data_IF_585747647129
#
_entry.id   IF_585747647129
#
_cell.length_a   1.000
_cell.length_b   1.000
_cell.length_c   1.000
_cell.angle_alpha   90.00
_cell.angle_beta   90.00
_cell.angle_gamma   90.00
#
_symmetry.space_group_name_H-M   'P 1'
#
loop_
_entity.id
_entity.type
_entity.pdbx_description
1 polymer ?
#
# COMPACT_ATOMS: atom_id res chain seq x y z
N UNK A 1 -3.34 21.60 -9.53
CA UNK A 1 -2.53 21.54 -9.07
C UNK A 1 -1.21 21.16 -8.77
N UNK A 2 -0.75 22.48 -8.49
CA UNK A 2 1.29 22.06 -8.32
C UNK A 2 1.22 20.74 -7.40
N UNK A 3 2.10 19.94 -8.05
CA UNK A 3 2.12 18.16 -8.04
C UNK A 3 3.20 18.46 -6.41
N UNK A 4 3.80 19.85 -6.43
CA UNK A 4 5.23 20.01 -4.92
C UNK A 4 4.35 20.71 -4.05
N UNK A 5 2.93 20.97 -3.85
CA UNK A 5 2.14 21.50 -2.68
C UNK A 5 1.32 20.27 -2.08
N UNK A 6 1.52 19.38 -2.25
CA UNK A 6 0.70 18.12 -1.92
C UNK A 6 1.77 17.39 -0.85
N UNK A 7 0.16 16.66 0.36
CA UNK A 7 1.40 15.67 0.71
C UNK A 7 2.78 14.90 0.03
N UNK A 8 3.18 14.37 0.59
CA UNK A 8 4.19 13.69 0.12
C UNK A 8 3.61 12.34 -0.59
N UNK A 9 3.00 12.02 0.54
CA UNK A 9 2.64 10.96 -0.40
C UNK A 9 2.10 10.72 -1.22
N UNK A 10 1.16 11.72 -1.64
CA UNK A 10 0.65 12.51 -3.06
C UNK A 10 1.46 12.22 -4.15
N UNK A 11 3.30 12.93 -3.54
CA UNK A 11 3.32 13.38 -4.89
C UNK A 11 4.51 12.00 -5.06
N UNK A 12 4.68 11.06 -4.17
CA UNK A 12 5.25 9.73 -4.47
C UNK A 12 4.35 8.50 -5.30
N UNK A 13 3.28 8.63 -4.77
CA UNK A 13 2.52 8.00 -5.52
C UNK A 13 2.09 7.89 -7.30
N UNK A 14 2.69 9.21 -8.00
CA UNK A 14 2.99 9.54 -9.34
C UNK A 14 4.31 8.43 -9.70
N UNK A 15 5.03 8.50 -8.93
CA UNK A 15 6.45 7.28 -9.23
C UNK A 15 5.84 6.11 -9.98
N UNK A 16 5.18 5.15 -9.35
CA UNK A 16 4.79 3.96 -9.56
C UNK A 16 3.38 4.25 -11.01
N UNK A 17 2.94 5.11 -10.35
CA UNK A 17 1.96 5.11 -11.42
C UNK A 17 2.75 5.67 -12.93
N UNK A 18 3.74 6.41 -12.86
CA UNK A 18 4.05 6.97 -14.14
C UNK A 18 4.90 5.66 -14.45
N UNK A 19 5.36 4.70 -14.20
CA UNK A 19 6.13 2.68 -14.67
C UNK A 19 4.84 2.32 -14.84
N UNK A 20 3.78 2.44 -14.10
CA UNK A 20 2.55 1.33 -14.47
C UNK A 20 2.21 1.96 -15.57
N UNK A 21 2.03 3.27 -16.31
CA UNK A 21 1.93 3.63 -17.65
C UNK A 21 0.26 4.16 -17.22
N UNK A 22 -0.02 4.63 -16.15
CA UNK A 22 -1.36 5.16 -15.71
C UNK A 22 -1.40 6.40 -15.97
N UNK A 23 -2.02 7.28 -16.67
CA UNK A 23 -2.22 8.83 -16.64
C UNK A 23 -3.10 8.99 -15.56
N UNK A 24 -4.00 8.59 -14.65
CA UNK A 24 -4.97 8.68 -13.48
C UNK A 24 -5.10 8.54 -12.23
N UNK A 25 -4.84 9.21 -11.06
CA UNK A 25 -4.86 8.43 -9.95
C UNK A 25 -5.67 8.73 -8.93
N UNK A 26 -6.86 8.25 -8.58
CA UNK A 26 -7.38 8.51 -7.54
C UNK A 26 -7.03 8.45 -6.31
N UNK A 27 -7.27 9.21 -5.29
CA UNK A 27 -7.33 9.68 -4.03
C UNK A 27 -8.35 10.45 -3.56
N UNK A 28 -9.09 10.00 -2.61
CA UNK A 28 -10.00 10.59 -1.85
C UNK A 28 -10.37 11.69 -1.50
N UNK A 29 -8.96 11.92 -1.30
CA UNK A 29 -8.87 13.68 -0.63
C UNK A 29 -8.92 14.64 -1.81
N UNK A 30 -8.52 14.56 -2.80
CA UNK A 30 -8.49 15.20 -4.04
C UNK A 30 -9.69 14.91 -5.09
N UNK A 31 -10.17 13.87 -4.82
CA UNK A 31 -11.15 13.14 -6.07
C UNK A 31 -12.81 13.57 -5.36
N UNK A 32 -13.12 13.90 -4.10
CA UNK A 32 -14.30 14.23 -3.56
C UNK A 32 -14.21 15.76 -2.78
N UNK A 33 -14.85 16.25 -3.53
CA UNK A 33 -15.42 17.73 -2.46
C UNK A 33 -15.76 17.80 -1.43
N UNK A 34 -14.46 17.72 0.28
CA UNK A 34 -15.00 17.61 1.06
C UNK A 34 -15.45 18.59 1.44
N UNK A 35 -16.03 19.75 1.30
CA UNK A 35 -17.09 21.11 2.13
C UNK A 35 -18.45 20.29 1.30
N UNK A 36 -18.72 19.46 0.67
CA UNK A 36 -19.85 19.26 -0.02
C UNK A 36 -20.68 18.35 0.36
N UNK A 37 -21.74 17.67 1.10
CA UNK A 37 -21.99 16.87 1.89
C UNK A 37 -22.92 15.90 0.85
N UNK A 38 -23.46 16.31 -0.46
CA UNK A 38 -23.93 15.75 -1.44
C UNK A 38 -23.03 14.88 -1.93
N UNK A 39 -21.89 15.85 -2.87
CA UNK A 39 -20.99 15.43 -3.43
C UNK A 39 -20.35 14.36 -2.81
N UNK A 40 -20.04 13.87 -1.30
CA UNK A 40 -19.12 13.03 -0.45
C UNK A 40 -20.27 11.79 -0.43
N UNK A 41 -21.78 12.19 -0.29
CA UNK A 41 -22.78 10.68 -0.16
C UNK A 41 -22.09 10.06 -1.70
N UNK A 42 -22.36 11.04 -2.73
CA UNK A 42 -22.32 10.83 -3.87
C UNK A 42 -21.36 9.80 -4.37
N UNK A 43 -19.97 9.88 -4.29
CA UNK A 43 -18.37 10.10 -4.39
C UNK A 43 -18.13 8.50 -3.74
N UNK A 44 -18.78 8.42 -2.34
CA UNK A 44 -18.52 7.33 -0.91
C UNK A 44 -19.39 6.31 -1.38
N UNK A 45 -20.83 6.39 -1.92
CA UNK A 45 -21.66 5.22 -2.74
C UNK A 45 -20.85 4.63 -3.62
N UNK A 46 -20.20 5.04 -4.37
CA UNK A 46 -19.25 4.48 -5.69
C UNK A 46 -17.96 4.14 -5.62
N UNK A 47 -17.02 4.09 -3.83
CA UNK A 47 -15.89 4.15 -3.93
C UNK A 47 -15.43 2.58 -4.05
N UNK A 48 -16.62 1.71 -4.24
CA UNK A 48 -16.17 -0.13 -3.85
C UNK A 48 -16.58 -0.21 -5.78
N UNK A 49 -16.92 0.39 -6.50
CA UNK A 49 -16.89 0.67 -7.62
C UNK A 49 -15.52 1.22 -8.43
N UNK A 50 -14.50 2.00 -8.07
CA UNK A 50 -13.45 2.75 -7.83
C UNK A 50 -12.69 1.93 -7.53
N UNK A 51 -12.30 1.15 -6.59
CA UNK A 51 -11.50 -0.03 -5.86
C UNK A 51 -11.82 -1.41 -6.95
N UNK A 52 -12.91 -1.62 -7.02
CA UNK A 52 -13.29 -2.83 -7.96
C UNK A 52 -12.67 -2.75 -9.31
N UNK A 53 -12.53 -1.36 -9.96
CA UNK A 53 -12.19 -1.10 -11.27
C UNK A 53 -10.82 -0.17 -11.58
N UNK A 54 -10.00 -0.03 -10.53
CA UNK A 54 -8.54 -0.01 -10.56
C UNK A 54 -7.44 -0.44 -10.92
N UNK A 55 -6.58 -0.18 -11.43
CA UNK A 55 -5.98 -0.86 -11.90
C UNK A 55 -4.96 -1.90 -10.99
N UNK A 56 -4.56 -0.87 -10.01
CA UNK A 56 -3.90 -1.07 -8.71
C UNK A 56 -3.83 0.09 -8.06
N UNK A 57 -4.26 -0.67 -6.37
CA UNK A 57 -4.28 0.35 -5.23
C UNK A 57 -2.75 0.25 -4.55
N UNK A 58 -2.49 1.56 -4.26
CA UNK A 58 -1.25 1.77 -3.75
C UNK A 58 -1.28 2.13 -2.48
N UNK A 59 -0.86 1.13 -1.42
CA UNK A 59 -1.38 1.65 0.06
C UNK A 59 0.43 1.95 0.49
N UNK A 60 0.44 2.48 1.39
CA UNK A 60 1.66 3.62 2.17
C UNK A 60 1.27 3.22 3.81
N UNK A 61 2.17 1.94 3.61
CA UNK A 61 1.78 1.16 5.00
C UNK A 61 3.13 2.34 6.28
N UNK A 62 3.81 2.78 5.75
CA UNK A 62 4.78 3.16 6.11
C UNK A 62 4.68 4.72 6.84
N UNK A 63 3.52 5.42 5.32
CA UNK A 63 3.17 6.80 6.19
C UNK A 63 3.10 7.38 7.55
N UNK A 64 3.06 6.45 8.07
CA UNK A 64 1.55 6.50 9.53
C UNK A 64 2.64 6.84 11.21
N UNK A 65 3.78 6.61 10.67
CA UNK A 65 5.11 7.42 12.30
C UNK A 65 5.22 9.25 12.20
N UNK A 66 5.44 9.60 11.03
CA UNK A 66 5.87 10.63 10.58
C UNK A 66 5.51 10.87 9.60
N UNK A 67 5.49 12.29 8.69
CA UNK A 67 4.62 12.66 7.49
C UNK A 67 5.61 12.24 6.32
N UNK A 68 5.96 11.06 6.01
CA UNK A 68 6.58 10.16 5.77
C UNK A 68 6.02 9.83 3.99
N UNK A 69 6.47 9.69 3.00
CA UNK A 69 6.33 9.54 2.16
C UNK A 69 5.63 8.18 1.52
N UNK A 70 5.53 8.00 0.36
CA UNK A 70 5.42 5.93 0.26
C UNK A 70 7.07 5.49 0.08
N UNK A 71 7.45 6.01 -0.24
CA UNK A 71 8.87 5.55 0.19
C UNK A 71 9.67 5.71 1.47
N UNK A 72 10.34 4.73 2.19
CA UNK A 72 11.34 4.62 3.24
C UNK A 72 12.23 3.52 3.17
N UNK A 73 13.44 3.83 3.62
CA UNK A 73 14.21 2.96 3.96
C UNK A 73 14.18 1.85 4.82
N UNK A 74 14.18 0.45 4.30
CA UNK A 74 13.94 -0.83 5.07
C UNK A 74 15.24 -0.97 5.48
N UNK A 75 15.63 -1.40 6.78
CA UNK A 75 16.32 -1.73 7.27
C UNK A 75 16.73 -3.39 6.96
N UNK A 76 17.43 -3.68 5.84
CA UNK A 76 17.84 -5.18 5.19
C UNK A 76 17.65 -6.29 6.51
N UNK A 77 18.73 -5.94 7.68
CA UNK A 77 18.53 -7.16 9.08
C UNK A 77 17.23 -7.07 9.17
N UNK A 78 16.22 -6.51 9.35
CA UNK A 78 15.04 -6.92 9.64
C UNK A 78 14.13 -8.09 9.05
N UNK A 79 14.64 -8.47 7.70
CA UNK A 79 14.51 -9.80 6.96
C UNK A 79 15.32 -10.58 7.67
N UNK A 80 15.12 -11.04 8.66
CA UNK A 80 15.98 -12.28 9.16
C UNK A 80 15.61 -13.59 7.93
N UNK A 81 17.32 -13.71 7.28
CA UNK A 81 17.52 -15.53 6.47
C UNK A 81 17.42 -16.03 7.41
N UNK A 82 16.07 -16.81 7.72
CA UNK A 82 16.07 -18.25 8.81
C UNK A 82 16.92 -19.10 7.58
N UNK A 83 17.67 -19.80 8.17
CA UNK A 83 18.69 -20.78 7.16
C UNK A 83 18.66 -21.78 8.25
N UNK A 84 17.90 -23.14 7.47
CA UNK A 84 17.42 -24.34 7.99
C UNK A 84 18.24 -25.63 7.37
N UNK A 85 19.03 -26.00 8.09
CA UNK A 85 19.85 -27.36 7.82
C UNK A 85 18.83 -28.67 7.79
N UNK A 86 18.42 -29.12 6.21
CA UNK A 86 17.74 -30.53 6.61
C UNK A 86 18.37 -31.61 6.32
N UNK A 87 18.79 -32.55 7.38
CA UNK A 87 19.00 -33.51 7.75
C UNK A 87 18.60 -34.99 7.23
N UNK A 88 17.94 -35.23 5.98
CA UNK A 88 17.33 -36.34 6.12
C UNK A 88 18.05 -37.80 5.47
N UNK A 89 17.59 -39.37 5.41
CA UNK A 89 18.58 -40.38 5.56
C UNK A 89 19.29 -40.23 4.25
N UNK A 90 18.89 -39.50 2.88
CA UNK A 90 19.16 -39.56 1.76
C UNK A 90 19.63 -38.05 1.05
N UNK A 91 19.03 -36.74 1.52
CA UNK A 91 19.45 -35.49 1.54
C UNK A 91 20.24 -34.87 2.63
N UNK A 92 21.10 -34.11 2.69
CA UNK A 92 21.32 -33.00 3.09
C UNK A 92 21.80 -31.52 2.29
N UNK A 93 20.57 -30.39 2.81
CA UNK A 93 20.59 -29.46 2.30
C UNK A 93 20.29 -28.41 3.12
N UNK A 94 20.71 -26.98 2.60
CA UNK A 94 20.54 -25.74 3.10
C UNK A 94 19.43 -24.81 2.64
N UNK A 95 18.67 -24.57 3.55
CA UNK A 95 17.26 -23.88 2.79
C UNK A 95 17.46 -22.42 3.73
N UNK A 96 16.85 -21.48 2.51
CA UNK A 96 16.98 -20.02 2.89
C UNK A 96 15.71 -19.90 3.23
N UNK A 97 14.83 -19.57 4.22
CA UNK A 97 13.51 -19.42 4.43
C UNK A 97 13.55 -17.67 4.55
N UNK A 98 12.70 -16.59 4.00
CA UNK A 98 12.36 -15.66 4.32
C UNK A 98 11.36 -15.34 5.55
N UNK A 99 11.31 -15.09 6.43
CA UNK A 99 9.89 -14.54 7.23
C UNK A 99 9.32 -13.58 6.44
N UNK A 100 8.25 -13.65 5.94
CA UNK A 100 7.48 -12.51 5.26
C UNK A 100 6.29 -11.92 6.14
N UNK A 101 6.99 -10.80 6.88
CA UNK A 101 5.95 -9.97 7.78
C UNK A 101 5.10 -9.07 7.21
N UNK A 102 5.06 -9.03 6.02
CA UNK A 102 4.18 -8.30 5.44
C UNK A 102 2.77 -8.29 5.44
N UNK A 103 2.20 -9.31 6.08
CA UNK A 103 0.75 -9.56 6.78
C UNK A 103 0.91 -8.82 7.90
N UNK A 104 1.72 -9.24 8.80
CA UNK A 104 1.55 -8.49 10.11
C UNK A 104 1.94 -6.90 10.36
N UNK A 105 2.88 -6.29 9.25
CA UNK A 105 3.47 -5.05 9.02
C UNK A 105 2.31 -4.26 8.06
N UNK A 106 1.26 -4.62 7.37
CA UNK A 106 0.07 -4.29 7.08
C UNK A 106 -1.44 -3.82 8.07
N UNK A 107 -1.13 -5.06 8.76
CA UNK A 107 -2.38 -5.18 10.08
C UNK A 107 -1.80 -4.06 11.08
N UNK A 108 -0.60 -4.20 11.52
CA UNK A 108 0.06 -3.19 12.29
C UNK A 108 0.23 -2.15 12.18
N UNK A 109 0.12 -1.57 10.61
CA UNK A 109 0.14 -0.19 10.28
C UNK A 109 -1.69 0.44 10.52
N UNK A 110 -1.06 2.07 10.51
CA UNK A 110 -2.05 2.63 10.30
C UNK A 110 -3.41 2.71 9.01
N UNK A 111 -2.59 2.56 8.45
CA UNK A 111 -3.44 1.62 7.30
C UNK A 111 -4.74 1.04 7.76
N UNK A 112 -4.97 0.28 8.19
CA UNK A 112 -5.63 -0.73 8.97
C UNK A 112 -6.45 -0.30 9.43
N UNK A 113 -6.59 1.50 10.06
CA UNK A 113 -6.98 2.05 11.17
C UNK A 113 -8.11 2.77 9.88
N UNK A 114 -8.31 2.99 8.73
CA UNK A 114 -9.01 3.97 7.89
C UNK A 114 -9.65 3.12 7.65
N UNK A 115 -10.85 4.03 7.98
CA UNK A 115 -12.45 3.02 7.38
C UNK A 115 -12.69 2.30 6.18
N UNK A 116 -11.89 2.97 4.86
CA UNK A 116 -12.11 2.33 4.09
C UNK A 116 -11.14 1.00 3.80
N UNK A 117 -10.13 0.44 4.24
CA UNK A 117 -9.13 -0.33 4.23
C UNK A 117 -9.59 -1.62 3.65
N UNK A 118 -10.93 -1.74 4.19
CA UNK A 118 -11.46 -3.43 3.99
C UNK A 118 -11.88 -3.25 2.16
N UNK A 119 -12.74 -2.38 1.85
CA UNK A 119 -12.50 -1.75 0.56
C UNK A 119 -11.44 -2.48 -0.24
N UNK A 120 -10.53 -1.41 0.02
CA UNK A 120 -8.91 -0.94 -0.41
C UNK A 120 -8.68 -2.39 -0.90
N UNK A 121 -8.77 -3.57 -0.03
CA UNK A 121 -7.82 -4.33 0.07
C UNK A 121 -8.58 -5.55 -0.24
N UNK A 122 -10.18 -5.39 -0.29
CA UNK A 122 -11.08 -6.57 -1.03
C UNK A 122 -11.47 -6.64 -2.40
N UNK A 123 -11.49 -5.51 -2.51
CA UNK A 123 -11.88 -5.07 -3.55
C UNK A 123 -11.28 -4.89 -5.25
N UNK A 124 -9.77 -4.17 -4.98
CA UNK A 124 -8.68 -3.41 -5.72
C UNK A 124 -8.41 -5.03 -6.21
N UNK A 125 -8.55 -5.07 -7.78
CA UNK A 125 -7.87 -7.01 -8.39
C UNK A 125 -6.17 -6.90 -7.93
N UNK A 126 -5.81 -5.44 -7.64
CA UNK A 126 -3.96 -5.74 -7.45
C UNK A 126 -3.93 -4.84 -6.83
N UNK A 127 -2.86 -4.92 -5.23
CA UNK A 127 -2.19 -3.89 -4.43
C UNK A 127 -0.86 -4.35 -4.22
N UNK A 128 -0.39 -2.81 -4.36
CA UNK A 128 1.27 -2.75 -4.00
C UNK A 128 1.42 -1.93 -2.51
N UNK A 129 1.61 -2.46 -1.64
CA UNK A 129 2.08 -1.91 0.14
C UNK A 129 3.46 -1.33 -0.51
N UNK A 130 3.01 -0.22 0.10
CA UNK A 130 4.99 0.54 0.26
C UNK A 130 5.49 0.63 1.91
N UNK A 131 5.64 -0.07 2.81
CA UNK A 131 6.03 0.19 4.02
C UNK A 131 7.35 -0.09 4.21
N UNK A 132 8.03 0.04 5.39
CA UNK A 132 9.24 -0.62 6.07
C UNK A 132 9.46 -1.97 6.54
#
# INVERSE_FOLDING_TARGET
IDPTSLPLAFQDSLVPAKHLEVQYIWIDALCILQDDAWDWEKESSLMGQVYCNALCNFGACAAAKESVGLFVDRDPRLFSEISLTICRKDHEAEYFGYTDRVHDDLLDSNLSDRGWILQERLLGPRSIYLGQ
#
